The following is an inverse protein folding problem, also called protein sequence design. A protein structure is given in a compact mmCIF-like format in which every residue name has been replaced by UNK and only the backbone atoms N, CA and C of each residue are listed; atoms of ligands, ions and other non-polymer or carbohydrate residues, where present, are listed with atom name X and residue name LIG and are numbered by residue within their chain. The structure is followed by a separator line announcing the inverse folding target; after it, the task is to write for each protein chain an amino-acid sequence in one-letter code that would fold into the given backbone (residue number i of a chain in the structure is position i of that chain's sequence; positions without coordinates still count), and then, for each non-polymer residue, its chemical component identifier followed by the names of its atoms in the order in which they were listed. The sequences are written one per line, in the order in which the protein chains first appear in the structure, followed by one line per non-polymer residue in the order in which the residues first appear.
data_IF_998955154494
#
_entry.id   IF_998955154494
#
_cell.length_a   1.000
_cell.length_b   1.000
_cell.length_c   1.000
_cell.angle_alpha   90.00
_cell.angle_beta   90.00
_cell.angle_gamma   90.00
#
_symmetry.space_group_name_H-M   'P 1'
#
loop_
_entity.id
_entity.type
_entity.pdbx_description
1 polymer ?
#
# COMPACT_ATOMS: atom_id res chain seq x y z
N UNK A 1 7.27 -16.13 -1.27
CA UNK A 1 6.46 -14.58 -1.73
C UNK A 1 5.51 -14.81 -2.57
N UNK A 2 3.94 -14.52 -1.39
CA UNK A 2 3.39 -14.35 -2.09
C UNK A 2 2.50 -12.94 -2.82
N UNK A 3 3.49 -12.27 -3.18
CA UNK A 3 3.14 -10.85 -3.45
C UNK A 3 2.89 -11.48 -5.10
N UNK A 4 1.80 -10.55 -5.92
CA UNK A 4 1.20 -10.39 -6.79
C UNK A 4 2.50 -10.46 -8.16
N UNK A 5 3.48 -9.22 -7.75
CA UNK A 5 4.68 -8.65 -8.29
C UNK A 5 5.40 -10.18 -8.69
N UNK A 6 5.89 -10.81 -7.91
CA UNK A 6 6.68 -12.07 -8.14
C UNK A 6 5.93 -13.41 -9.20
N UNK A 7 4.62 -13.38 -8.30
CA UNK A 7 3.73 -14.50 -9.26
C UNK A 7 2.96 -14.23 -10.55
N UNK A 8 3.37 -12.82 -11.06
CA UNK A 8 2.55 -12.61 -12.64
C UNK A 8 2.94 -11.06 -12.76
N UNK A 9 4.07 -10.55 -12.06
CA UNK A 9 4.27 -9.66 -12.87
C UNK A 9 5.54 -9.33 -12.99
N UNK A 10 6.80 -10.26 -12.75
CA UNK A 10 7.70 -10.34 -12.96
C UNK A 10 8.86 -10.61 -14.53
N UNK A 11 9.01 -9.19 -14.92
CA UNK A 11 9.36 -9.47 -16.24
C UNK A 11 10.59 -8.21 -16.07
N UNK A 12 12.01 -8.56 -17.31
CA UNK A 12 13.29 -8.48 -17.25
C UNK A 12 13.07 -6.96 -16.83
N UNK A 13 12.71 -5.95 -17.28
CA UNK A 13 12.97 -4.83 -16.56
C UNK A 13 12.78 -4.70 -15.43
N UNK A 14 12.11 -5.22 -15.14
CA UNK A 14 11.90 -5.38 -13.21
C UNK A 14 12.70 -6.38 -12.50
N UNK A 15 13.28 -7.55 -13.13
CA UNK A 15 14.46 -8.20 -12.49
C UNK A 15 16.26 -7.56 -12.41
N UNK A 16 15.97 -6.80 -14.24
CA UNK A 16 16.88 -5.52 -13.79
C UNK A 16 17.24 -4.53 -13.02
N UNK A 17 16.61 -3.61 -12.86
CA UNK A 17 16.18 -2.50 -11.92
C UNK A 17 16.38 -3.18 -10.57
N UNK A 18 16.03 -4.21 -10.20
CA UNK A 18 16.28 -5.23 -8.59
C UNK A 18 17.76 -5.04 -8.51
N UNK A 19 18.28 -6.13 -9.09
CA UNK A 19 19.46 -6.57 -9.67
C UNK A 19 20.51 -5.25 -9.21
N UNK A 20 20.50 -4.04 -10.18
CA UNK A 20 21.51 -2.68 -10.52
C UNK A 20 20.76 -2.01 -9.06
N UNK A 21 19.61 -2.12 -8.43
CA UNK A 21 19.34 -1.45 -7.05
C UNK A 21 19.99 -2.21 -5.83
N UNK A 22 20.64 -3.34 -5.95
CA UNK A 22 21.23 -4.49 -4.85
C UNK A 22 22.51 -3.95 -5.14
N UNK A 23 23.02 -4.50 -6.12
CA UNK A 23 24.23 -3.56 -6.47
C UNK A 23 24.85 -2.07 -5.82
N UNK A 24 24.03 -0.90 -6.31
CA UNK A 24 24.02 0.11 -5.58
C UNK A 24 23.53 0.62 -4.33
N UNK A 25 22.91 -0.29 -3.64
CA UNK A 25 22.78 -0.63 -2.30
C UNK A 25 23.71 -1.02 -1.17
N UNK A 26 24.28 -2.38 -1.73
CA UNK A 26 25.27 -2.64 -1.22
C UNK A 26 26.76 -2.46 -1.19
N UNK A 27 27.23 -2.32 -2.61
CA UNK A 27 28.53 -2.30 -2.86
C UNK A 27 28.85 -1.08 -3.10
N UNK A 28 27.96 0.08 -3.57
CA UNK A 28 28.61 1.63 -3.77
C UNK A 28 27.68 2.45 -2.88
N UNK A 29 26.73 1.84 -1.44
CA UNK A 29 26.57 2.57 -0.51
C UNK A 29 25.64 3.91 -1.16
N UNK A 30 24.96 3.11 -2.06
CA UNK A 30 23.69 4.44 -3.14
C UNK A 30 22.35 4.45 -3.14
N UNK A 31 22.30 4.93 -2.13
CA UNK A 31 20.49 4.13 -1.75
C UNK A 31 19.59 5.07 -2.65
N UNK A 32 19.28 4.46 -3.62
CA UNK A 32 17.83 5.48 -4.71
C UNK A 32 16.57 5.15 -4.22
N UNK A 33 15.27 5.61 -4.44
CA UNK A 33 14.21 4.85 -4.29
C UNK A 33 14.01 3.93 -5.47
N UNK A 34 13.48 2.46 -5.00
CA UNK A 34 13.12 1.76 -6.24
C UNK A 34 11.59 1.48 -6.03
N UNK A 35 11.04 2.06 -4.58
CA UNK A 35 9.38 2.09 -4.36
C UNK A 35 8.80 3.62 -4.59
N UNK A 36 8.00 3.71 -5.09
CA UNK A 36 7.09 5.20 -5.08
C UNK A 36 5.39 5.34 -4.28
N UNK A 37 5.32 5.85 -3.30
CA UNK A 37 3.50 6.54 -3.33
C UNK A 37 3.17 7.40 -3.40
N UNK A 38 2.41 7.70 -3.99
CA UNK A 38 1.80 8.94 -4.32
C UNK A 38 0.25 9.52 -3.80
N UNK A 39 0.02 10.38 -2.63
CA UNK A 39 -1.00 10.77 -2.66
C UNK A 39 -1.66 11.48 -3.91
N UNK A 40 -2.16 11.17 -4.65
CA UNK A 40 -2.90 12.12 -5.70
C UNK A 40 -3.67 13.22 -5.48
N UNK A 41 -4.34 12.94 -4.50
CA UNK A 41 -5.28 14.16 -4.10
C UNK A 41 -5.52 13.52 -2.42
N UNK A 42 -6.07 14.78 -1.88
CA UNK A 42 -6.65 14.51 -0.56
C UNK A 42 -8.04 15.61 -0.17
N UNK A 43 -8.62 15.03 -1.70
CA UNK A 43 -10.19 15.02 -1.81
C UNK A 43 -10.55 13.56 -1.45
N UNK A 44 -11.56 13.09 -0.36
CA UNK A 44 -12.07 11.91 -0.19
C UNK A 44 -13.83 12.02 -0.26
N UNK A 45 -14.69 11.50 -0.79
CA UNK A 45 -15.90 11.34 -1.09
C UNK A 45 -16.88 10.81 0.49
N UNK A 46 -15.88 10.23 1.06
CA UNK A 46 -16.42 9.01 2.47
C UNK A 46 -15.98 9.90 3.66
N UNK A 47 -16.03 9.18 4.99
CA UNK A 47 -16.61 9.60 6.26
C UNK A 47 -15.96 8.33 7.15
N UNK A 48 -14.79 7.73 6.66
CA UNK A 48 -14.14 6.42 7.13
C UNK A 48 -13.42 7.05 8.60
N UNK A 49 -14.17 6.29 9.83
CA UNK A 49 -14.04 6.30 11.26
C UNK A 49 -12.44 6.53 11.73
N UNK A 50 -11.64 5.75 11.05
CA UNK A 50 -9.87 6.18 10.81
C UNK A 50 -9.38 6.86 10.34
N UNK A 51 -10.13 7.88 9.34
CA UNK A 51 -9.16 8.57 8.88
C UNK A 51 -9.79 10.19 8.34
N UNK A 52 -8.74 11.36 8.57
CA UNK A 52 -9.34 12.39 8.57
C UNK A 52 -8.71 13.14 7.60
N UNK A 53 -8.69 12.50 6.18
CA UNK A 53 -8.12 13.30 4.94
C UNK A 53 -8.79 14.34 4.63
N UNK A 54 -10.02 13.92 5.07
CA UNK A 54 -11.55 15.16 3.94
C UNK A 54 -11.53 15.85 4.95
N UNK A 55 -10.84 16.35 6.11
CA UNK A 55 -11.12 17.11 7.45
C UNK A 55 -10.20 18.41 6.78
N UNK A 56 -9.67 18.25 5.72
CA UNK A 56 -8.59 19.43 5.30
C UNK A 56 -9.24 20.78 4.71
N UNK A 57 -8.73 21.28 5.24
CA UNK A 57 -9.70 22.80 5.21
C UNK A 57 -9.74 23.41 3.37
N UNK A 58 -8.25 23.28 2.74
CA UNK A 58 -7.70 23.61 1.69
C UNK A 58 -7.25 22.10 1.01
N UNK A 59 -8.24 21.12 -0.05
CA UNK A 59 -8.01 20.08 -0.08
C UNK A 59 -6.87 20.59 -2.03
N UNK A 60 -5.87 19.83 -2.46
CA UNK A 60 -5.15 19.54 -3.29
C UNK A 60 -5.19 18.75 -3.95
N UNK A 61 -4.87 18.70 -5.19
CA UNK A 61 -4.55 17.58 -6.68
C UNK A 61 -3.65 18.28 -6.98
N UNK A 62 -2.64 16.44 -7.20
CA UNK A 62 -1.49 17.19 -7.52
C UNK A 62 -1.29 17.29 -9.00
N UNK A 63 -0.89 18.39 -9.34
CA UNK A 63 -0.88 18.75 -10.47
C UNK A 63 -0.01 17.39 -11.57
N UNK A 64 -0.78 17.62 -12.86
CA UNK A 64 -0.99 16.43 -13.84
C UNK A 64 0.69 16.52 -14.65
N UNK A 65 0.96 17.54 -14.52
CA UNK A 65 2.41 18.05 -15.76
C UNK A 65 3.55 17.76 -14.57
N UNK A 66 3.77 18.50 -13.13
CA UNK A 66 4.27 17.55 -12.10
C UNK A 66 4.64 16.29 -11.77
N UNK A 67 3.49 15.56 -11.93
CA UNK A 67 3.39 14.37 -11.76
C UNK A 67 3.99 13.64 -13.00
N UNK A 68 3.68 13.61 -13.90
CA UNK A 68 4.40 13.31 -15.30
C UNK A 68 5.86 13.45 -15.56
N UNK A 69 5.88 14.90 -14.81
CA UNK A 69 7.78 14.86 -14.75
C UNK A 69 8.84 14.15 -13.57
N UNK A 70 7.68 13.85 -12.91
CA UNK A 70 8.46 13.15 -11.73
C UNK A 70 8.19 11.58 -11.99
N UNK A 71 7.19 10.99 -12.72
CA UNK A 71 7.28 9.88 -12.80
C UNK A 71 8.40 9.42 -14.41
N UNK A 72 8.95 10.35 -14.90
CA UNK A 72 10.01 10.38 -15.43
C UNK A 72 11.16 10.06 -14.83
N UNK A 73 11.88 11.26 -14.32
CA UNK A 73 12.59 11.04 -12.84
C UNK A 73 12.70 9.53 -12.17
N UNK A 74 11.79 9.47 -11.89
CA UNK A 74 11.56 7.62 -11.05
C UNK A 74 11.94 6.98 -11.79
N UNK A 75 11.37 6.43 -12.95
CA UNK A 75 11.74 5.67 -14.16
C UNK A 75 13.54 5.82 -14.80
N UNK A 76 13.86 7.12 -14.55
CA UNK A 76 15.32 7.11 -14.71
C UNK A 76 16.10 6.87 -13.90
N UNK A 77 15.39 7.14 -12.87
CA UNK A 77 16.27 6.05 -11.01
C UNK A 77 15.88 4.48 -10.93
N UNK A 78 15.14 4.22 -11.80
CA UNK A 78 15.23 2.61 -11.78
C UNK A 78 14.00 2.24 -10.86
N UNK A 79 12.95 3.11 -10.80
CA UNK A 79 11.62 2.75 -10.03
C UNK A 79 10.92 1.52 -10.33
N UNK A 80 11.22 0.75 -9.55
CA UNK A 80 9.91 -0.42 -10.24
C UNK A 80 8.38 -0.91 -9.69
N UNK A 81 8.24 -0.01 -8.69
CA UNK A 81 6.76 -0.41 -8.18
C UNK A 81 6.47 0.98 -7.66
N UNK A 82 4.97 1.52 -8.02
CA UNK A 82 4.64 3.02 -8.21
C UNK A 82 3.06 3.08 -7.73
N UNK A 83 2.92 3.47 -6.10
CA UNK A 83 1.79 3.08 -5.78
C UNK A 83 0.91 4.20 -5.53
N UNK A 84 -0.56 4.44 -6.19
CA UNK A 84 -1.39 5.77 -6.56
C UNK A 84 -2.05 5.47 -5.15
N UNK A 85 -2.63 6.54 -4.33
CA UNK A 85 -3.60 6.38 -3.29
C UNK A 85 -3.81 8.38 -3.43
N UNK A 86 -4.39 8.53 -1.79
CA UNK A 86 -4.56 9.54 -1.70
C UNK A 86 -6.09 9.69 -0.48
N UNK A 87 -6.95 10.65 -1.10
CA UNK A 87 -8.36 10.84 -0.82
C UNK A 87 -8.98 9.61 -1.10
N UNK A 88 -9.59 9.84 -2.53
CA UNK A 88 -10.56 9.21 -3.20
C UNK A 88 -9.73 9.71 -4.68
N UNK A 89 -9.26 8.73 -5.17
CA UNK A 89 -7.91 9.01 -6.53
C UNK A 89 -9.13 9.29 -7.90
N UNK A 90 -10.19 8.23 -7.75
CA UNK A 90 -10.92 8.17 -8.72
C UNK A 90 -11.99 9.46 -9.30
N UNK A 91 -11.71 10.37 -8.20
CA UNK A 91 -12.38 11.55 -8.46
C UNK A 91 -11.50 12.66 -9.35
N UNK A 92 -10.45 12.20 -9.29
CA UNK A 92 -9.64 13.33 -10.32
C UNK A 92 -9.93 12.49 -11.88
N UNK A 93 -10.38 12.95 -12.60
CA UNK A 93 -10.93 13.49 -13.74
C UNK A 93 -9.58 12.57 -14.51
N UNK A 94 -8.75 12.83 -15.10
CA UNK A 94 -7.72 12.02 -15.51
C UNK A 94 -6.58 11.30 -14.98
N UNK A 95 -7.34 10.73 -13.60
CA UNK A 95 -7.13 9.46 -13.61
C UNK A 95 -5.95 8.36 -14.55
N UNK A 96 -7.30 8.18 -15.58
CA UNK A 96 -6.63 6.93 -16.50
C UNK A 96 -5.33 7.68 -17.24
N UNK A 97 -5.30 8.89 -17.31
CA UNK A 97 -4.38 8.98 -18.89
C UNK A 97 -3.14 9.49 -17.56
N UNK A 98 -3.01 9.60 -16.40
CA UNK A 98 -2.27 9.80 -15.52
C UNK A 98 -1.45 8.22 -15.37
N UNK A 99 -2.52 6.86 -15.05
CA UNK A 99 -2.21 5.78 -14.65
C UNK A 99 -1.38 5.34 -16.16
N UNK A 100 -2.25 5.52 -17.53
CA UNK A 100 -1.45 5.05 -18.93
C UNK A 100 -0.52 5.71 -18.75
N UNK A 101 0.27 6.83 -19.05
CA UNK A 101 1.37 7.48 -18.81
C UNK A 101 2.49 6.73 -17.31
N UNK A 102 2.09 6.69 -16.42
CA UNK A 102 2.74 6.04 -15.31
C UNK A 102 3.22 4.04 -15.70
N UNK A 103 2.27 3.46 -16.82
CA UNK A 103 2.49 2.18 -16.94
C UNK A 103 2.88 1.93 -18.50
N UNK A 104 3.31 3.43 -18.98
CA UNK A 104 4.43 3.29 -20.28
C UNK A 104 5.78 3.14 -19.33
N UNK A 105 5.86 3.69 -18.32
CA UNK A 105 7.39 4.58 -18.46
C UNK A 105 7.64 3.12 -16.45
N UNK A 106 6.93 2.57 -15.85
CA UNK A 106 7.68 2.16 -14.45
C UNK A 106 6.78 0.47 -14.86
N UNK A 107 7.62 0.03 -14.49
CA UNK A 107 7.53 -1.68 -14.34
C UNK A 107 5.82 -2.43 -13.61
N UNK A 108 5.51 -1.15 -12.69
CA UNK A 108 4.54 -1.91 -12.19
C UNK A 108 3.65 -0.42 -11.62
N UNK A 109 2.61 -0.64 -11.74
CA UNK A 109 1.64 0.05 -11.14
C UNK A 109 0.73 -0.12 -10.27
N UNK A 110 0.16 0.40 -9.63
CA UNK A 110 -0.81 0.35 -8.35
C UNK A 110 -1.92 1.13 -8.25
N UNK A 111 -3.06 0.55 -8.38
CA UNK A 111 -4.04 1.68 -7.35
C UNK A 111 -4.67 1.51 -6.56
N UNK A 112 -5.15 2.17 -5.10
CA UNK A 112 -6.05 2.52 -4.19
C UNK A 112 -7.21 3.07 -4.15
N UNK A 113 -8.32 2.45 -4.16
CA UNK A 113 -9.34 3.25 -4.77
C UNK A 113 -10.78 2.49 -3.37
N UNK A 114 -11.47 3.29 -2.66
CA UNK A 114 -12.44 2.94 -2.23
C UNK A 114 -14.02 2.59 -3.19
N UNK A 115 -13.86 2.49 -4.31
CA UNK A 115 -14.52 2.05 -5.25
C UNK A 115 -15.75 2.44 -5.67
N UNK A 116 -16.15 3.66 -4.97
CA UNK A 116 -17.29 4.29 -4.79
C UNK A 116 -17.61 5.07 -5.82
N UNK A 117 -16.86 5.54 -6.94
CA UNK A 117 -17.35 6.46 -8.47
C UNK A 117 -17.04 5.32 -9.50
N UNK A 118 -16.71 3.83 -9.12
CA UNK A 118 -16.42 3.01 -9.93
C UNK A 118 -17.71 2.86 -10.84
N UNK A 119 -17.65 3.37 -12.74
CA UNK A 119 -18.56 2.87 -13.58
C UNK A 119 -18.02 2.21 -14.89
N UNK A 120 -19.05 1.12 -15.68
CA UNK A 120 -18.36 0.80 -16.75
C UNK A 120 -17.63 1.05 -17.33
N UNK A 121 -17.65 2.27 -17.68
CA UNK A 121 -16.67 3.62 -18.50
C UNK A 121 -15.57 3.20 -17.99
N UNK A 122 -15.52 3.76 -16.76
CA UNK A 122 -14.55 4.37 -15.92
C UNK A 122 -13.50 2.58 -15.60
N UNK A 123 -14.45 1.41 -15.28
CA UNK A 123 -13.14 -0.20 -15.47
C UNK A 123 -12.91 0.07 -16.83
N UNK A 124 -13.54 0.18 -17.80
CA UNK A 124 -13.13 0.03 -19.33
C UNK A 124 -11.67 1.04 -19.19
N UNK A 125 -11.84 2.14 -19.31
CA UNK A 125 -10.61 3.31 -19.19
C UNK A 125 -9.89 2.97 -18.19
N UNK A 126 -9.97 2.17 -17.28
CA UNK A 126 -8.57 1.55 -16.03
C UNK A 126 -7.96 0.65 -16.88
N UNK A 127 -9.14 -0.54 -17.36
CA UNK A 127 -8.42 -1.75 -17.80
C UNK A 127 -7.41 -1.35 -19.58
N UNK A 128 -7.81 -0.34 -19.83
CA UNK A 128 -6.45 0.26 -21.11
C UNK A 128 -5.53 0.80 -20.62
N UNK A 129 -5.32 1.71 -19.80
CA UNK A 129 -4.14 2.23 -18.79
C UNK A 129 -2.99 1.58 -19.21
N UNK A 130 -2.97 -0.05 -18.89
CA UNK A 130 -1.78 -0.92 -18.59
C UNK A 130 -1.30 -1.38 -16.83
N UNK A 131 -2.03 -0.56 -16.26
CA UNK A 131 -1.90 -0.98 -14.84
C UNK A 131 -2.09 -2.37 -14.46
N UNK A 132 -1.44 -2.94 -13.12
CA UNK A 132 -1.11 -4.01 -12.93
C UNK A 132 -2.02 -4.66 -12.14
N UNK A 133 -2.79 -3.51 -10.98
CA UNK A 133 -3.36 -4.02 -9.69
C UNK A 133 -4.03 -2.98 -9.37
N UNK A 134 -5.22 -3.01 -9.12
CA UNK A 134 -6.26 -2.18 -8.09
C UNK A 134 -6.62 -2.94 -7.63
N UNK A 135 -6.44 -2.29 -6.01
CA UNK A 135 -6.78 -2.74 -4.65
C UNK A 135 -8.40 -1.58 -4.46
N UNK A 136 -9.08 -2.66 -3.98
CA UNK A 136 -10.20 -2.01 -3.20
C UNK A 136 -10.51 -1.68 -2.11
N UNK A 137 -10.72 -1.51 -1.35
CA UNK A 137 -11.07 -0.94 0.18
C UNK A 137 -12.22 -1.72 0.41
N UNK A 138 -12.60 -2.35 1.52
CA UNK A 138 -13.60 -3.58 1.58
C UNK A 138 -13.24 -4.19 2.99
N UNK A 139 -13.28 -4.14 4.37
CA UNK A 139 -13.01 -4.20 5.40
C UNK A 139 -13.76 -5.30 6.19
N UNK A 140 -14.89 -6.09 5.49
CA UNK A 140 -15.75 -7.02 5.87
C UNK A 140 -17.10 -7.04 5.20
N UNK A 141 -18.12 -7.61 5.89
CA UNK A 141 -19.48 -7.48 5.65
C UNK A 141 -20.13 -6.78 5.76
N UNK A 142 -21.11 -6.62 4.94
CA UNK A 142 -21.71 -5.14 4.50
C UNK A 142 -22.05 -4.16 6.02
N UNK A 143 -22.29 -4.93 7.28
CA UNK A 143 -22.58 -4.02 8.05
C UNK A 143 -21.31 -3.20 8.96
N UNK A 144 -20.07 -3.98 8.84
CA UNK A 144 -18.74 -3.66 9.11
C UNK A 144 -18.37 -2.85 8.78
N UNK A 145 -18.40 -2.85 7.25
CA UNK A 145 -17.96 -2.27 6.31
C UNK A 145 -18.38 -0.85 5.90
N UNK A 146 -19.46 -0.48 6.04
CA UNK A 146 -20.34 0.46 6.33
C UNK A 146 -20.08 1.74 6.96
N UNK A 147 -20.08 0.70 8.45
CA UNK A 147 -19.69 1.42 9.57
C UNK A 147 -18.32 2.13 9.61
N UNK A 148 -17.28 1.44 9.04
CA UNK A 148 -16.14 1.94 9.13
C UNK A 148 -15.57 2.80 7.72
N UNK A 149 -16.46 2.61 7.21
CA UNK A 149 -16.28 3.46 6.13
C UNK A 149 -17.35 4.99 6.29
N UNK A 150 -17.99 5.22 7.04
CA UNK A 150 -18.85 5.62 7.78
C UNK A 150 -19.89 6.83 6.33
N UNK A 151 -20.49 5.30 5.67
CA UNK A 151 -21.48 5.49 4.43
C UNK A 151 -22.29 4.47 4.27
N UNK A 152 -23.70 4.13 4.72
CA UNK A 152 -24.33 3.27 4.20
C UNK A 152 -24.65 2.37 3.37
N UNK A 153 -23.35 2.94 1.95
CA UNK A 153 -23.85 2.23 1.02
C UNK A 153 -22.52 1.59 0.60
N UNK A 154 -21.34 1.83 1.34
CA UNK A 154 -19.95 1.68 1.15
C UNK A 154 -19.70 -0.02 0.75
N UNK A 155 -20.54 -1.07 0.95
CA UNK A 155 -20.59 -2.04 0.58
C UNK A 155 -20.35 -2.55 -0.43
N UNK A 156 -22.16 -2.28 -1.08
CA UNK A 156 -22.83 -2.44 -2.56
C UNK A 156 -22.48 -1.50 -3.34
N UNK A 157 -21.13 -0.77 -3.15
CA UNK A 157 -20.89 0.54 -4.11
C UNK A 157 -19.05 -0.53 -4.07
N UNK A 158 -18.70 -0.83 -3.49
CA UNK A 158 -17.18 -2.07 -3.27
C UNK A 158 -17.06 -3.04 -4.06
N UNK A 159 -18.61 -3.76 -4.21
CA UNK A 159 -18.89 -4.86 -4.54
C UNK A 159 -19.29 -4.87 -5.73
N UNK A 160 -19.87 -3.63 -6.69
CA UNK A 160 -20.03 -3.24 -7.58
C UNK A 160 -18.99 -3.09 -8.49
N UNK A 161 -17.76 -1.91 -7.87
CA UNK A 161 -16.69 -2.03 -8.33
C UNK A 161 -15.39 -2.66 -8.69
N UNK A 162 -15.58 -4.00 -8.03
CA UNK A 162 -14.85 -5.49 -8.34
C UNK A 162 -15.86 -6.07 -9.25
N UNK A 163 -17.05 -6.19 -9.46
CA UNK A 163 -17.64 -6.63 -10.46
C UNK A 163 -17.43 -6.44 -11.94
N UNK A 164 -17.89 -4.49 -11.71
CA UNK A 164 -17.39 -4.13 -12.88
C UNK A 164 -15.66 -4.38 -13.29
N UNK A 165 -14.50 -4.42 -12.74
CA UNK A 165 -13.57 -4.89 -12.80
C UNK A 165 -13.11 -5.69 -13.52
N UNK A 166 -13.88 -7.19 -12.82
CA UNK A 166 -14.07 -8.28 -13.34
C UNK A 166 -14.06 -8.42 -14.51
N UNK A 167 -15.55 -7.80 -15.32
CA UNK A 167 -16.19 -7.65 -16.67
C UNK A 167 -15.40 -6.99 -17.27
N UNK A 168 -15.06 -5.79 -17.25
CA UNK A 168 -14.32 -4.19 -18.31
C UNK A 168 -13.03 -4.53 -18.29
N UNK A 169 -12.32 -5.05 -17.32
CA UNK A 169 -10.71 -4.54 -16.82
C UNK A 169 -10.11 -5.89 -16.54
N UNK A 170 -10.39 -7.10 -17.23
CA UNK A 170 -10.00 -8.43 -16.84
C UNK A 170 -8.47 -8.81 -16.82
N UNK A 171 -7.53 -8.33 -16.93
CA UNK A 171 -6.36 -8.14 -17.48
C UNK A 171 -5.83 -7.34 -16.20
N UNK A 172 -6.35 -6.41 -15.47
CA UNK A 172 -5.60 -6.07 -14.27
C UNK A 172 -5.88 -6.77 -12.98
N UNK A 173 -4.80 -7.27 -12.21
CA UNK A 173 -5.38 -8.06 -10.93
C UNK A 173 -6.38 -6.77 -9.93
N UNK A 174 -7.20 -7.54 -9.45
CA UNK A 174 -8.19 -6.91 -8.28
C UNK A 174 -7.88 -7.43 -7.15
N UNK A 175 -7.41 -6.79 -5.43
CA UNK A 175 -7.04 -6.88 -4.86
C UNK A 175 -8.35 -6.27 -3.72
N UNK A 176 -8.72 -7.60 -3.13
CA UNK A 176 -9.24 -6.69 -1.97
C UNK A 176 -8.54 -6.54 -0.81
N UNK A 177 -8.51 -5.12 -0.50
CA UNK A 177 -7.35 -4.45 0.94
C UNK A 177 -8.72 -4.18 1.80
N UNK A 178 -8.33 -5.25 3.10
CA UNK A 178 -9.15 -4.96 4.07
C UNK A 178 -8.27 -4.33 5.23
N UNK A 179 -8.76 -3.59 6.11
CA UNK A 179 -8.21 -3.20 7.64
C UNK A 179 -8.30 -4.39 8.65
N UNK A 180 -7.43 -4.67 9.36
CA UNK A 180 -7.55 -6.10 10.29
C UNK A 180 -7.82 -5.56 11.67
N UNK A 181 -8.36 -5.43 12.43
CA UNK A 181 -8.78 -5.05 14.05
C UNK A 181 -9.22 -5.90 14.34
N UNK A 182 -9.32 -6.17 16.03
CA UNK A 182 -9.57 -6.97 16.58
C UNK A 182 -11.16 -7.59 17.03
N UNK A 183 -12.11 -6.35 15.87
CA UNK A 183 -13.47 -6.26 15.64
C UNK A 183 -13.81 -6.42 14.58
N UNK A 184 -13.55 -7.32 13.66
CA UNK A 184 -13.34 -7.81 12.12
C UNK A 184 -13.13 -9.04 11.75
N UNK A 185 -12.58 -9.87 12.54
CA UNK A 185 -12.53 -11.54 11.85
C UNK A 185 -13.65 -11.96 11.56
N UNK A 186 -14.61 -12.29 11.88
CA UNK A 186 -15.59 -13.34 11.49
C UNK A 186 -16.30 -12.23 10.14
N UNK A 187 -16.61 -11.05 10.11
CA UNK A 187 -16.65 -10.13 9.11
C UNK A 187 -15.79 -10.83 8.16
N UNK A 188 -14.37 -10.81 8.38
CA UNK A 188 -13.53 -10.91 7.46
C UNK A 188 -13.50 -12.48 6.41
N UNK A 189 -13.66 -13.30 7.94
CA UNK A 189 -14.11 -14.55 7.37
C UNK A 189 -15.23 -14.83 5.90
N UNK A 190 -16.43 -13.75 6.97
CA UNK A 190 -17.42 -13.96 5.65
C UNK A 190 -17.20 -13.36 4.44
N UNK A 191 -16.56 -12.21 4.33
CA UNK A 191 -16.18 -11.65 3.37
C UNK A 191 -15.19 -12.38 2.50
N UNK A 192 -14.37 -13.27 3.07
CA UNK A 192 -13.55 -13.69 1.90
C UNK A 192 -14.27 -15.32 1.24
N UNK A 193 -15.00 -15.70 2.39
CA UNK A 193 -16.16 -16.97 1.61
C UNK A 193 -16.49 -16.46 0.42
N UNK A 194 -17.37 -15.06 0.78
CA UNK A 194 -18.39 -14.49 -0.07
C UNK A 194 -17.78 -14.13 -1.42
N UNK A 195 -16.82 -13.43 -1.44
CA UNK A 195 -15.48 -13.55 -2.70
C UNK A 195 -15.20 -14.73 -3.37
N UNK A 196 -15.09 -15.80 -2.33
CA UNK A 196 -14.71 -17.16 -3.13
C UNK A 196 -15.78 -18.08 -3.77
N UNK A 197 -17.30 -17.39 -3.58
CA UNK A 197 -17.95 -18.21 -4.06
C UNK A 197 -18.54 -17.20 -5.15
N UNK A 198 -18.46 -15.78 -5.55
CA UNK A 198 -18.26 -15.35 -6.05
C UNK A 198 -17.33 -14.35 -7.32
N UNK A 199 -16.30 -14.13 -6.72
CA UNK A 199 -15.14 -14.05 -7.30
C UNK A 199 -14.08 -14.50 -6.99
N UNK A 200 -13.75 -15.87 -7.47
CA UNK A 200 -12.90 -16.87 -7.27
C UNK A 200 -11.19 -16.36 -7.37
N UNK A 201 -10.78 -15.69 -8.80
CA UNK A 201 -9.90 -14.51 -8.80
C UNK A 201 -9.45 -14.08 -8.24
N UNK A 202 -10.49 -13.05 -7.27
CA UNK A 202 -9.60 -12.29 -6.42
C UNK A 202 -9.09 -12.29 -5.04
N UNK A 203 -7.97 -11.79 -5.49
CA UNK A 203 -6.82 -11.67 -3.64
C UNK A 203 -7.41 -10.93 -2.82
N UNK A 204 -6.51 -11.45 -1.36
CA UNK A 204 -6.97 -10.50 -0.58
C UNK A 204 -5.91 -10.02 0.29
N UNK A 205 -5.60 -8.77 0.50
CA UNK A 205 -4.72 -8.29 1.11
C UNK A 205 -5.22 -7.61 3.16
N UNK A 206 -4.61 -7.97 3.78
CA UNK A 206 -5.17 -7.81 5.06
C UNK A 206 -3.81 -6.75 5.17
N UNK A 207 -4.39 -5.45 6.45
CA UNK A 207 -3.34 -4.09 7.12
C UNK A 207 -4.58 -3.83 8.70
N UNK A 208 -3.22 -4.63 9.25
CA UNK A 208 -3.82 -4.02 10.86
C UNK A 208 -3.93 -2.49 10.78
N UNK A 209 -4.97 -2.38 11.88
CA UNK A 209 -5.47 -0.85 11.81
C UNK A 209 -4.48 0.04 12.64
N UNK A 210 -3.59 0.98 11.80
CA UNK A 210 -2.11 1.11 12.90
C UNK A 210 -2.72 2.94 13.04
N UNK A 211 -2.06 3.53 13.63
CA UNK A 211 -1.45 5.17 13.80
C UNK A 211 -0.99 5.01 12.75
N UNK A 212 -1.21 6.45 11.89
CA UNK A 212 -0.48 6.95 11.07
C UNK A 212 -0.84 8.74 10.98
N UNK A 213 -0.03 9.57 11.01
CA UNK A 213 -0.05 10.88 11.45
C UNK A 213 -0.92 11.91 10.20
N UNK A 214 -1.02 11.32 9.13
CA UNK A 214 -1.89 11.96 8.32
C UNK A 214 -2.79 11.40 7.58
N UNK A 215 -3.77 9.99 8.43
CA UNK A 215 -5.25 9.53 8.67
C UNK A 215 -5.70 9.03 9.54
N UNK A 216 -5.21 9.32 11.30
CA UNK A 216 -6.01 9.30 11.55
C UNK A 216 -5.55 10.46 13.18
N UNK A 217 -6.33 10.76 13.37
CA UNK A 217 -6.70 11.42 14.91
C UNK A 217 -5.61 10.96 15.77
N UNK A 218 -4.59 11.64 16.49
CA UNK A 218 -4.04 11.07 16.84
C UNK A 218 -4.99 10.82 18.39
N UNK A 219 -5.96 11.12 18.53
CA UNK A 219 -6.74 11.25 19.77
C UNK A 219 -7.76 10.15 19.75
N UNK A 220 -7.62 9.30 18.62
CA UNK A 220 -8.67 8.34 18.11
C UNK A 220 -8.09 6.78 18.11
N UNK A 221 -6.63 6.61 19.20
CA UNK A 221 -5.84 5.35 19.22
C UNK A 221 -7.07 4.66 19.48
N UNK A 222 -7.86 4.48 20.55
CA UNK A 222 -8.96 3.55 21.33
C UNK A 222 -10.14 3.50 19.78
N UNK A 223 -9.98 2.43 19.24
CA UNK A 223 -11.08 2.08 18.12
C UNK A 223 -11.66 1.39 18.11
N UNK A 224 -12.89 1.91 18.94
CA UNK A 224 -14.30 1.09 19.28
C UNK A 224 -15.47 1.38 18.03
N UNK A 225 -16.18 -0.03 17.95
CA UNK A 225 -17.23 0.05 17.24
C UNK A 225 -18.17 -0.20 18.68
N UNK A 226 -18.98 0.81 18.06
CA UNK A 226 -19.63 0.93 19.43
C UNK A 226 -21.06 -0.57 19.02
N UNK A 227 -20.70 -1.35 20.45
CA UNK A 227 -21.66 -2.43 20.36
C UNK A 227 -20.72 -4.11 19.79
N UNK A 228 -19.14 -3.66 19.44
CA UNK A 228 -18.81 -4.59 19.25
C UNK A 228 -17.84 -5.28 20.37
N UNK A 229 -17.49 -6.63 20.47
CA UNK A 229 -16.37 -7.04 21.25
C UNK A 229 -14.92 -7.41 20.86
N UNK A 230 -14.20 -7.11 21.16
CA UNK A 230 -12.85 -7.09 20.37
C UNK A 230 -12.51 -8.86 20.78
N UNK A 231 -11.90 -9.60 19.71
CA UNK A 231 -11.60 -10.77 19.34
C UNK A 231 -10.59 -10.76 20.60
N UNK A 232 -10.41 -12.15 21.07
CA UNK A 232 -8.74 -12.32 21.76
C UNK A 232 -7.83 -12.68 20.86
N UNK A 233 -6.84 -12.50 21.86
CA UNK A 233 -5.07 -12.65 21.10
C UNK A 233 -5.60 -14.46 20.18
N UNK A 234 -5.81 -15.35 21.04
CA UNK A 234 -6.08 -16.56 20.38
C UNK A 234 -6.85 -16.83 18.98
N UNK A 235 -8.04 -15.72 19.27
CA UNK A 235 -8.77 -15.42 18.15
C UNK A 235 -7.94 -15.05 16.48
N UNK A 236 -7.22 -13.72 17.28
CA UNK A 236 -6.50 -13.04 15.88
C UNK A 236 -5.20 -13.72 15.60
N UNK A 237 -4.90 -14.88 16.48
CA UNK A 237 -3.98 -15.62 15.78
C UNK A 237 -4.32 -17.31 15.00
N UNK A 238 -5.69 -17.54 15.22
CA UNK A 238 -6.38 -18.39 14.47
C UNK A 238 -6.65 -17.93 13.06
N UNK A 239 -7.25 -16.77 13.40
CA UNK A 239 -7.71 -16.24 11.82
C UNK A 239 -5.87 -15.63 10.68
N UNK A 240 -5.15 -15.20 11.67
CA UNK A 240 -3.75 -15.00 10.52
C UNK A 240 -3.09 -16.52 10.47
N UNK A 241 -3.40 -17.46 11.07
CA UNK A 241 -2.74 -18.87 10.33
C UNK A 241 -3.69 -19.26 9.19
N UNK A 242 -4.98 -19.01 9.27
CA UNK A 242 -5.79 -19.43 8.36
C UNK A 242 -5.70 -18.40 7.10
N UNK A 243 -5.08 -17.10 7.04
CA UNK A 243 -5.22 -16.27 6.39
C UNK A 243 -3.32 -16.84 5.52
N UNK A 244 -2.26 -17.42 6.23
CA UNK A 244 -1.26 -17.60 6.00
C UNK A 244 -1.80 -18.57 5.03
N UNK A 245 -2.70 -20.20 5.25
CA UNK A 245 -2.68 -21.22 4.35
C UNK A 245 -3.33 -20.63 3.45
N UNK A 246 -4.40 -19.71 3.22
CA UNK A 246 -5.34 -19.19 1.62
C UNK A 246 -3.69 -18.87 0.97
N UNK A 247 -4.05 -19.42 -0.52
CA UNK A 247 -3.19 -18.62 -1.35
C UNK A 247 -4.02 -17.69 -2.33
N UNK A 248 -4.89 -17.39 -1.54
CA UNK A 248 -5.37 -15.75 -2.75
C UNK A 248 -5.18 -14.83 -1.32
N UNK A 249 -4.73 -15.08 -0.07
CA UNK A 249 -4.11 -13.66 0.43
C UNK A 249 -2.35 -13.75 0.23
N UNK A 250 -2.07 -12.40 0.12
CA UNK A 250 -0.81 -11.84 -0.84
C UNK A 250 -0.11 -11.54 0.40
N UNK A 251 -0.11 -11.21 1.27
CA UNK A 251 0.73 -10.81 2.99
C UNK A 251 1.99 -11.89 2.68
N UNK A 252 2.95 -11.31 2.73
CA UNK A 252 3.73 -12.26 3.44
C UNK A 252 3.54 -12.99 4.76
N UNK A 253 3.62 -14.59 5.40
CA UNK A 253 3.77 -14.88 6.42
C UNK A 253 4.37 -13.89 7.34
N UNK A 254 5.79 -14.00 7.39
CA UNK A 254 6.26 -12.89 8.04
C UNK A 254 5.54 -11.77 8.61
N UNK A 255 4.73 -11.11 7.88
CA UNK A 255 3.88 -9.84 7.95
C UNK A 255 2.52 -9.78 9.22
N UNK A 256 1.88 -11.20 8.44
CA UNK A 256 1.27 -11.60 9.21
C UNK A 256 0.92 -12.30 10.84
N UNK A 257 2.46 -12.87 11.02
CA UNK A 257 2.89 -13.36 11.83
C UNK A 257 2.71 -12.16 12.95
N UNK A 258 3.64 -11.15 12.22
CA UNK A 258 3.60 -9.56 13.46
C UNK A 258 2.64 -9.18 14.04
N UNK A 259 1.41 -9.15 13.29
CA UNK A 259 0.55 -8.80 13.21
C UNK A 259 -0.12 -9.57 14.80
N UNK A 260 -0.07 -10.61 15.45
CA UNK A 260 -0.35 -11.06 16.83
C UNK A 260 0.21 -10.32 17.27
N UNK A 261 1.65 -10.25 17.51
CA UNK A 261 2.38 -9.68 18.35
C UNK A 261 1.72 -7.53 18.33
N UNK A 262 1.40 -7.47 17.57
CA UNK A 262 1.28 -5.81 17.10
C UNK A 262 -0.24 -5.81 18.47
N UNK A 263 -1.31 -7.37 17.94
CA UNK A 263 -2.62 -6.35 18.49
C UNK A 263 -2.72 -7.21 20.25
N UNK A 264 -1.34 -7.76 20.42
CA UNK A 264 -0.83 -8.20 21.83
C UNK A 264 -0.22 -6.64 22.27
N UNK A 265 -0.12 -5.77 21.71
CA UNK A 265 0.92 -4.58 22.53
C UNK A 265 2.10 -4.83 22.44
N UNK A 266 2.34 -5.57 21.71
CA UNK A 266 4.22 -5.35 21.56
C UNK A 266 4.22 -4.08 20.95
N UNK A 267 5.56 -3.52 21.56
CA UNK A 267 6.44 -2.48 20.66
C UNK A 267 6.97 -2.75 19.67
N UNK A 268 7.82 -3.86 19.90
CA UNK A 268 8.49 -4.84 18.85
C UNK A 268 8.55 -5.49 17.81
N UNK A 269 7.12 -4.75 16.78
CA UNK A 269 6.72 -5.13 15.79
C UNK A 269 7.46 -5.31 14.55
N UNK A 270 8.52 -4.54 14.51
CA UNK A 270 9.69 -4.45 13.40
C UNK A 270 10.42 -5.23 13.74
N UNK A 271 11.17 -5.54 12.03
CA UNK A 271 12.29 -6.63 12.42
C UNK A 271 13.32 -6.13 13.42
N UNK A 272 13.78 -6.82 13.96
CA UNK A 272 15.50 -5.97 14.80
C UNK A 272 16.13 -5.75 13.48
N UNK A 273 16.10 -4.58 13.15
CA UNK A 273 17.15 -4.01 12.67
C UNK A 273 17.56 -2.40 13.90
N UNK A 274 18.69 -2.47 13.79
CA UNK A 274 19.83 -1.58 14.48
C UNK A 274 19.39 -0.14 13.47
N UNK A 275 18.75 0.23 12.98
CA UNK A 275 19.02 1.29 11.68
C UNK A 275 17.70 0.73 10.65
N UNK A 276 16.77 2.34 10.59
CA UNK A 276 15.69 2.92 9.69
C UNK A 276 16.29 2.62 8.41
N UNK A 277 15.97 1.24 7.33
CA UNK A 277 16.69 1.26 5.97
C UNK A 277 15.45 1.80 4.96
N UNK A 278 13.73 2.14 5.63
CA UNK A 278 13.01 2.51 4.66
C UNK A 278 13.45 3.71 3.65
N UNK A 279 14.25 4.82 4.31
CA UNK A 279 14.40 6.08 3.31
C UNK A 279 15.55 5.47 2.00
N UNK A 280 15.92 4.71 2.44
CA UNK A 280 17.00 4.06 1.02
C UNK A 280 15.96 4.04 -0.27
N UNK A 281 15.26 2.97 0.08
CA UNK A 281 14.55 2.24 -1.36
C UNK A 281 13.00 3.01 -1.58
N UNK A 282 12.43 3.50 -1.08
CA UNK A 282 10.99 4.28 -0.83
C UNK A 282 11.25 5.84 -0.79
N UNK A 283 10.33 6.47 -2.13
CA UNK A 283 10.04 7.88 -2.04
C UNK A 283 8.70 8.12 -1.84
N UNK A 284 7.90 9.11 -0.98
CA UNK A 284 6.79 9.42 -0.69
C UNK A 284 6.20 10.81 -1.36
N UNK A 285 5.30 10.75 -2.15
CA UNK A 285 4.96 12.46 -2.67
C UNK A 285 3.69 12.44 -1.84
N UNK A 286 3.26 13.94 -1.19
CA UNK A 286 1.86 14.51 -0.44
C UNK A 286 1.04 14.41 -1.55
N UNK A 287 -0.31 14.88 -1.65
CA UNK A 287 -1.49 15.51 -2.59
C UNK A 287 -0.56 17.07 -3.36
N UNK A 288 0.06 17.88 -2.91
CA UNK A 288 0.72 18.84 -3.37
C UNK A 288 2.35 18.77 -4.52
N UNK A 289 2.65 16.98 -4.48
CA UNK A 289 3.58 16.32 -5.35
C UNK A 289 5.20 16.92 -4.51
N UNK A 290 5.08 16.99 -3.22
CA UNK A 290 6.31 17.30 -2.32
C UNK A 290 6.61 15.57 -2.45
N UNK A 291 8.41 15.88 -2.56
CA UNK A 291 8.76 14.33 -2.13
C UNK A 291 9.42 14.47 -0.28
N UNK A 292 8.99 13.42 0.20
CA UNK A 292 9.86 12.55 1.15
C UNK A 292 10.55 11.43 1.04
N UNK A 293 11.50 11.01 1.81
CA UNK A 293 11.86 9.96 2.02
C UNK A 293 10.88 8.85 2.29
N UNK A 294 9.79 9.82 3.36
CA UNK A 294 9.04 8.66 4.69
C UNK A 294 8.04 9.98 4.61
N UNK A 295 6.89 9.29 4.86
CA UNK A 295 5.51 10.90 5.42
C UNK A 295 5.56 10.59 7.13
N UNK A 296 6.14 9.70 7.34
CA UNK A 296 5.80 9.17 9.08
C UNK A 296 7.41 9.73 9.99
N UNK A 297 8.32 9.95 9.23
CA UNK A 297 9.47 10.17 9.90
C UNK A 297 9.86 11.53 9.99
N UNK A 298 9.51 12.65 8.48
CA UNK A 298 9.70 13.59 8.40
C UNK A 298 8.31 14.38 7.86
N UNK A 299 8.01 15.37 8.46
CA UNK A 299 7.14 16.19 7.16
C UNK A 299 7.19 16.53 6.42
N UNK A 300 6.70 16.61 4.77
CA UNK A 300 7.21 16.97 3.47
C UNK A 300 7.37 18.30 3.78
N UNK A 301 9.14 18.18 3.38
CA UNK A 301 9.64 20.20 3.54
C UNK A 301 9.06 20.38 2.44
N UNK A 302 8.96 21.70 1.86
CA UNK A 302 9.25 22.57 1.00
C UNK A 302 10.16 23.02 0.27
N UNK A 303 10.23 21.44 -1.03
CA UNK A 303 10.87 21.57 -1.48
C UNK A 303 10.35 22.81 -2.53
N UNK A 304 11.58 23.50 -2.94
CA UNK A 304 10.99 24.55 -3.85
C UNK A 304 10.72 23.53 -5.31
N UNK A 305 10.55 23.78 -5.70
CA UNK A 305 9.79 23.32 -6.95
C UNK A 305 11.07 23.39 -8.51
N UNK A 306 11.37 24.02 -8.50
CA UNK A 306 12.60 24.50 -9.30
C UNK A 306 13.69 23.59 -9.34
N UNK A 307 13.89 22.70 -8.56
CA UNK A 307 14.82 21.79 -8.55
C UNK A 307 14.25 20.12 -8.90
N UNK A 308 14.71 19.81 -10.28
CA UNK A 308 14.47 18.04 -11.01
C UNK A 308 14.34 17.97 -9.48
N UNK A 309 13.34 16.49 -9.82
CA UNK A 309 13.54 15.62 -8.03
C UNK A 309 14.75 14.53 -8.04
N UNK A 310 15.45 14.12 -9.39
CA UNK A 310 16.75 13.64 -9.23
C UNK A 310 17.33 14.62 -8.94
N UNK A 311 17.75 16.10 -8.73
CA UNK A 311 18.78 16.66 -8.25
C UNK A 311 18.63 16.72 -6.82
N UNK A 312 17.41 16.65 -6.41
CA UNK A 312 16.84 16.77 -4.92
C UNK A 312 17.02 15.71 -4.07
N UNK A 313 17.33 13.99 -4.55
CA UNK A 313 17.14 13.05 -4.31
C UNK A 313 19.19 13.02 -4.36
N UNK A 314 19.35 13.55 -5.29
CA UNK A 314 21.39 13.57 -5.21
C UNK A 314 21.72 14.90 -4.48
N UNK A 315 20.72 15.45 -3.74
CA UNK A 315 21.05 16.53 -3.07
C UNK A 315 21.97 15.74 -1.46
N UNK A 316 22.19 16.99 -1.05
CA UNK A 316 23.07 16.62 0.97
C UNK A 316 21.82 17.15 1.64
N UNK A 317 20.53 17.83 1.31
CA UNK A 317 19.84 17.45 1.94
C UNK A 317 18.85 16.64 2.30
N UNK A 318 18.46 15.86 0.89
CA UNK A 318 18.09 14.46 0.99
C UNK A 318 18.40 13.11 1.68
N UNK A 319 20.07 13.56 1.23
CA UNK A 319 20.68 12.58 1.97
C UNK A 319 21.44 12.70 3.48
N UNK A 320 20.88 14.06 4.18
CA UNK A 320 21.16 14.49 5.24
C UNK A 320 19.83 13.83 5.90
N UNK A 321 18.07 13.86 5.73
CA UNK A 321 17.21 13.50 6.16
C UNK A 321 17.09 11.86 5.66
N UNK A 322 17.28 10.81 4.85
CA UNK A 322 17.93 9.39 5.08
C UNK A 322 19.00 9.44 6.21
N UNK A 323 20.27 9.78 6.36
CA UNK A 323 20.46 9.94 7.49
C UNK A 323 19.72 10.16 8.58
N UNK A 324 19.24 10.74 9.18
CA UNK A 324 18.60 11.67 9.98
C UNK A 324 17.25 10.29 10.57
N UNK A 325 16.78 9.84 9.36
CA UNK A 325 15.63 8.66 9.39
C UNK A 325 16.22 7.42 9.86
N UNK A 326 17.65 7.24 9.91
CA UNK A 326 18.31 5.60 10.42
C UNK A 326 17.57 5.42 11.89
N UNK A 327 17.91 6.53 12.65
CA UNK A 327 17.49 6.18 13.60
C UNK A 327 16.46 6.86 14.25
N UNK A 328 15.41 6.96 13.48
CA UNK A 328 13.80 6.97 13.75
C UNK A 328 12.96 5.94 14.21
N UNK A 329 12.28 5.97 15.02
CA UNK A 329 11.27 4.91 15.98
C UNK A 329 9.92 5.26 16.18
N UNK A 330 9.39 6.34 15.11
CA UNK A 330 7.93 6.57 15.18
C UNK A 330 7.62 5.48 14.68
N UNK A 331 7.99 4.49 13.86
CA UNK A 331 6.95 3.31 13.25
C UNK A 331 7.10 2.27 14.26
N UNK A 332 7.69 2.29 15.69
CA UNK A 332 7.71 1.13 16.61
C UNK A 332 6.44 0.90 17.25
N UNK A 333 6.04 0.00 17.65
CA UNK A 333 4.56 -0.43 17.43
C UNK A 333 3.46 0.09 16.42
N UNK A 334 4.00 0.47 15.07
CA UNK A 334 2.95 0.20 14.16
C UNK A 334 2.93 -0.51 12.44
N UNK A 335 1.99 -1.12 12.08
CA UNK A 335 2.47 -2.13 11.15
C UNK A 335 1.96 -1.77 9.80
N UNK A 336 2.16 -0.33 9.32
CA UNK A 336 1.93 -0.04 8.22
C UNK A 336 3.06 -0.64 7.06
N UNK A 337 1.72 -1.59 5.95
CA UNK A 337 2.43 -2.62 5.34
C UNK A 337 3.17 -2.02 4.04
N UNK A 338 3.12 -0.75 3.61
CA UNK A 338 3.76 -0.14 2.88
C UNK A 338 5.23 0.06 3.50
N UNK A 339 5.39 0.20 4.39
CA UNK A 339 6.73 0.31 4.95
C UNK A 339 7.18 -0.59 5.73
N UNK A 340 6.30 -2.15 5.78
CA UNK A 340 6.75 -2.86 6.30
C UNK A 340 7.36 -3.74 5.54
N UNK A 341 6.48 -4.78 4.37
CA UNK A 341 6.72 -5.41 3.46
C UNK A 341 7.45 -5.75 2.62
N UNK A 342 8.21 -4.36 2.20
CA UNK A 342 9.44 -3.75 1.46
C UNK A 342 11.10 -3.78 2.61
N UNK A 343 10.70 -4.10 3.71
CA UNK A 343 11.94 -4.38 4.42
C UNK A 343 12.07 -5.80 5.13
N UNK A 344 11.14 -6.44 4.83
CA UNK A 344 10.90 -8.03 4.82
C UNK A 344 11.60 -8.40 3.67
N UNK A 345 10.97 -7.88 2.53
CA UNK A 345 11.16 -8.80 1.33
C UNK A 345 12.51 -8.14 0.22
N UNK A 346 12.72 -6.91 0.32
CA UNK A 346 13.94 -6.66 -0.15
C UNK A 346 15.34 -6.75 0.00
N UNK A 347 15.54 -6.78 1.46
CA UNK A 347 17.13 -7.36 1.86
C UNK A 347 17.78 -8.51 1.17
N UNK A 348 18.54 -8.89 0.23
CA UNK A 348 19.15 -9.99 -0.48
C UNK A 348 19.12 -11.53 0.28
N UNK A 349 19.40 -11.51 1.15
CA UNK A 349 19.30 -13.04 1.92
C UNK A 349 17.70 -13.38 2.08
N UNK A 350 16.77 -12.30 2.64
CA UNK A 350 15.96 -12.66 2.55
C UNK A 350 15.11 -12.84 1.62
N UNK A 351 15.70 -12.11 0.11
CA UNK A 351 15.03 -13.16 -1.13
C UNK A 351 15.77 -14.36 -1.65
N UNK A 352 16.73 -14.77 -0.96
CA UNK A 352 17.30 -16.17 -1.05
C UNK A 352 16.51 -16.82 -0.37
N UNK A 353 16.20 -16.58 1.08
CA UNK A 353 16.07 -17.23 2.05
C UNK A 353 14.31 -17.98 1.84
N UNK A 354 13.91 -16.37 0.94
CA UNK A 354 12.24 -17.39 0.15
C UNK A 354 12.31 -18.06 -0.78
N UNK A 355 13.21 -18.13 -1.87
CA UNK A 355 13.64 -18.93 -2.39
C UNK A 355 13.93 -20.29 -2.36
N UNK A 356 14.47 -20.41 -1.09
CA UNK A 356 14.56 -21.71 -1.03
C UNK A 356 13.32 -22.33 0.16
N UNK A 357 12.90 -21.54 1.02
CA UNK A 357 11.95 -21.90 1.73
C UNK A 357 10.76 -22.69 0.76
N UNK A 358 9.74 -21.42 -0.02
CA UNK A 358 9.06 -22.12 -0.90
C UNK A 358 9.53 -23.39 -1.70
N UNK A 359 10.56 -24.02 -1.23
CA UNK A 359 10.72 -25.74 -2.07
C UNK A 359 10.64 -26.56 -0.82
N UNK A 360 10.85 -26.32 0.16
CA UNK A 360 10.56 -26.90 1.89
C UNK A 360 9.27 -26.97 1.85
N UNK A 361 8.37 -26.29 1.85
CA UNK A 361 6.94 -26.30 2.24
C UNK A 361 6.25 -27.13 1.02
N UNK A 362 6.61 -27.29 0.77
CA UNK A 362 6.20 -28.13 -0.82
C UNK A 362 6.36 -30.08 -0.12
N UNK A 363 7.40 -30.31 0.61
CA UNK A 363 7.97 -31.73 0.55
C UNK A 363 7.61 -31.95 2.42
N UNK A 364 6.95 -31.34 2.98
CA UNK A 364 6.59 -31.71 4.13
C UNK A 364 4.53 -31.89 4.46
#
# INVERSE_FOLDING_TARGET
MKSLIFKKHLNFKFIIRMVNWHLNYYFLGRGTPITAGVYINDVCNYHCIMCDIRMKEKPVIYPREAQERDIDALSDMGVIYYSISGGEPTLVKDLPERLAYASKKLPYVHLVTNGSTMTAGLAKRLGATGIQEISISLDGLESFHNQMRGVSNAFEKAWKAISLLQIHAPKVDVVVNSILTPYNLDSLRGLRKKLEDTFPEIYSKYLPLTYHELFLNAEKNTFFLEGEVPSSVEEIKEFIEEAILDPKVVNSAQFLHRAVNFFNGSKDVLPEQKKCTYPYYSIQFDASGRPTPCLTGCSPQNVKTNASLKNYIQSSSYKGLQKKLESCEKCRGSMMLCYYEPRLNFPLHQLLLSSFRGKADLIS
#
